data_IF_466406901466
#
_entry.id   IF_466406901466
#
_cell.length_a   1.000
_cell.length_b   1.000
_cell.length_c   1.000
_cell.angle_alpha   90.00
_cell.angle_beta   90.00
_cell.angle_gamma   90.00
#
_symmetry.space_group_name_H-M   'P 1'
#
loop_
_entity.id
_entity.type
_entity.pdbx_description
1 polymer ?
#
# COMPACT_ATOMS: atom_id res chain seq x y z
N UNK A 1 7.93 17.13 15.08
CA UNK A 1 5.92 17.49 15.96
C UNK A 1 4.93 16.88 14.88
N UNK A 2 4.18 16.78 16.00
CA UNK A 2 2.97 16.42 15.12
C UNK A 2 2.23 17.55 15.10
N UNK A 3 1.65 17.62 13.92
CA UNK A 3 1.10 18.74 13.11
C UNK A 3 -0.50 18.96 14.17
N UNK A 4 -0.76 19.88 14.55
CA UNK A 4 -2.34 20.09 14.36
C UNK A 4 -3.14 20.75 13.07
N UNK A 5 -2.21 21.34 12.41
CA UNK A 5 -2.95 21.50 11.29
C UNK A 5 -3.56 20.85 10.35
N UNK A 6 -2.95 19.76 9.67
CA UNK A 6 -2.59 18.77 8.78
C UNK A 6 -4.21 18.57 7.86
N UNK A 7 -4.16 18.79 6.94
CA UNK A 7 -5.33 18.17 5.87
C UNK A 7 -5.80 17.02 6.20
N UNK A 8 -6.79 16.59 6.29
CA UNK A 8 -7.08 14.77 6.82
C UNK A 8 -8.68 14.97 6.78
N UNK A 9 -9.15 14.52 5.68
CA UNK A 9 -10.65 14.49 5.43
C UNK A 9 -11.56 14.00 6.75
N UNK A 10 -10.96 12.21 7.36
CA UNK A 10 -11.50 12.33 8.28
C UNK A 10 -11.25 12.91 9.46
N UNK A 11 -10.39 13.54 9.81
CA UNK A 11 -10.54 14.32 11.13
C UNK A 11 -11.55 15.76 11.11
N UNK A 12 -11.88 16.27 9.99
CA UNK A 12 -12.44 17.29 9.80
C UNK A 12 -14.25 16.45 9.82
N UNK A 13 -15.12 14.92 9.42
CA UNK A 13 -15.51 14.62 9.77
C UNK A 13 -16.04 14.02 10.81
N UNK A 14 -14.65 13.70 11.18
CA UNK A 14 -14.83 13.38 13.02
C UNK A 14 -13.74 13.70 13.44
N UNK A 15 -14.47 14.78 14.12
CA UNK A 15 -12.58 15.31 14.96
C UNK A 15 -12.69 15.51 15.92
N UNK A 16 -13.48 14.31 16.66
CA UNK A 16 -13.08 13.24 18.35
C UNK A 16 -11.87 12.57 17.69
N UNK A 17 -11.66 12.14 17.02
CA UNK A 17 -10.21 11.38 16.40
C UNK A 17 -9.03 11.80 16.56
N UNK A 18 -8.64 13.66 16.45
CA UNK A 18 -7.72 14.56 16.49
C UNK A 18 -6.91 14.33 17.15
N UNK A 19 -7.85 14.22 17.99
CA UNK A 19 -6.53 14.29 19.64
C UNK A 19 -6.01 12.61 20.39
N UNK A 20 -6.69 11.91 19.70
CA UNK A 20 -6.54 10.41 20.03
C UNK A 20 -6.00 9.79 19.14
N UNK A 21 -5.80 9.84 17.70
CA UNK A 21 -5.34 9.15 16.47
C UNK A 21 -4.13 10.30 16.01
N UNK A 22 -2.51 9.97 16.52
CA UNK A 22 -1.65 10.87 16.54
C UNK A 22 -1.29 10.43 14.92
N UNK A 23 -0.88 11.32 13.66
CA UNK A 23 -0.35 11.55 12.99
C UNK A 23 0.48 11.90 12.46
N UNK A 24 1.88 12.02 12.02
CA UNK A 24 2.81 12.63 10.83
C UNK A 24 2.17 12.98 9.72
N UNK A 25 3.06 13.76 8.86
CA UNK A 25 2.89 14.48 7.65
C UNK A 25 4.05 14.07 6.43
N UNK A 26 3.85 12.63 5.84
CA UNK A 26 4.29 12.18 5.13
C UNK A 26 3.80 12.61 3.51
N UNK A 27 2.37 12.14 3.36
CA UNK A 27 2.03 12.56 2.44
C UNK A 27 1.52 13.90 1.99
N UNK A 28 2.05 14.10 0.61
CA UNK A 28 1.27 15.17 -0.40
C UNK A 28 -0.16 15.21 -0.79
N UNK A 29 -0.98 15.30 0.08
CA UNK A 29 -2.64 15.47 -0.15
C UNK A 29 -3.43 16.33 -0.66
N UNK A 30 -4.38 16.17 -1.50
CA UNK A 30 -5.13 15.15 -2.21
C UNK A 30 -3.79 14.66 -3.22
N UNK A 31 -3.89 13.33 -3.41
CA UNK A 31 -3.42 12.88 -4.87
C UNK A 31 -4.19 13.05 -5.88
N UNK A 32 -3.65 13.23 -7.69
CA UNK A 32 -4.35 13.83 -8.19
C UNK A 32 -5.00 12.49 -8.70
N UNK A 33 -6.28 12.96 -9.31
CA UNK A 33 -6.69 11.64 -10.25
C UNK A 33 -6.77 12.70 -11.95
N UNK A 34 -6.35 11.44 -12.51
CA UNK A 34 -5.95 11.88 -13.61
C UNK A 34 -6.47 10.67 -14.45
N UNK A 35 -7.12 11.57 -15.96
CA UNK A 35 -7.92 10.88 -17.45
C UNK A 35 -6.97 9.98 -17.77
N UNK A 36 -6.95 8.82 -18.24
CA UNK A 36 -6.52 7.88 -18.97
C UNK A 36 -6.57 8.02 -20.52
N UNK A 37 -6.57 9.12 -21.06
CA UNK A 37 -7.31 8.71 -22.21
C UNK A 37 -7.12 8.08 -23.80
N UNK A 38 -5.49 7.97 -23.54
CA UNK A 38 -5.35 7.17 -24.48
C UNK A 38 -5.22 5.41 -24.10
N UNK A 39 -4.93 5.11 -23.16
CA UNK A 39 -5.09 3.80 -22.49
C UNK A 39 -6.83 3.51 -22.97
N UNK A 40 -7.42 4.55 -22.55
CA UNK A 40 -9.35 4.31 -22.51
C UNK A 40 -9.43 4.38 -24.22
N UNK A 41 -9.32 4.70 -24.97
CA UNK A 41 -9.33 5.02 -26.78
C UNK A 41 -9.06 3.73 -26.70
N UNK A 42 -7.74 3.29 -26.28
CA UNK A 42 -6.90 1.76 -27.01
C UNK A 42 -7.53 0.66 -26.69
N UNK A 43 -8.63 0.80 -25.36
CA UNK A 43 -8.82 -0.48 -24.78
C UNK A 43 -10.70 -0.46 -24.82
N UNK A 44 -11.12 0.47 -25.62
CA UNK A 44 -12.66 0.38 -26.00
C UNK A 44 -13.64 0.93 -24.44
N UNK A 45 -13.03 1.63 -23.65
CA UNK A 45 -13.82 2.18 -22.32
C UNK A 45 -13.76 3.82 -22.56
N UNK A 46 -15.09 3.81 -22.30
CA UNK A 46 -15.24 5.55 -22.49
C UNK A 46 -14.62 6.25 -21.47
N UNK A 47 -14.38 6.06 -19.95
CA UNK A 47 -14.09 6.48 -18.96
C UNK A 47 -13.00 5.86 -18.01
N UNK A 48 -12.00 6.09 -17.85
CA UNK A 48 -10.86 5.39 -17.16
C UNK A 48 -9.78 6.50 -16.36
N UNK A 49 -9.91 6.60 -15.59
CA UNK A 49 -9.26 7.39 -14.37
C UNK A 49 -7.87 6.84 -13.70
N UNK A 50 -7.34 7.45 -13.10
CA UNK A 50 -6.24 7.07 -11.83
C UNK A 50 -6.32 7.72 -11.11
N UNK A 51 -6.10 7.05 -9.64
CA UNK A 51 -5.64 7.75 -8.42
C UNK A 51 -4.07 7.45 -7.95
N UNK A 52 -3.56 8.75 -8.37
CA UNK A 52 -2.09 8.93 -8.44
C UNK A 52 -1.59 8.84 -7.13
N UNK A 53 -1.93 7.67 -6.08
CA UNK A 53 -0.90 7.51 -5.11
C UNK A 53 0.25 7.12 -5.22
N UNK A 54 1.16 6.79 -6.31
CA UNK A 54 2.09 6.35 -6.96
C UNK A 54 3.22 7.85 -6.67
N UNK A 55 2.53 9.07 -6.81
CA UNK A 55 2.85 10.39 -6.36
C UNK A 55 2.41 10.88 -5.11
N UNK A 56 1.99 10.29 -3.92
CA UNK A 56 1.64 10.38 -2.70
C UNK A 56 2.39 11.33 -1.71
N UNK A 57 3.76 10.93 -1.90
CA UNK A 57 4.95 11.59 -1.57
C UNK A 57 5.96 12.01 -2.73
N UNK A 58 7.19 13.03 -1.79
CA UNK A 58 8.09 13.29 -2.74
C UNK A 58 9.34 12.47 -2.21
N UNK A 59 9.47 11.77 -1.41
CA UNK A 59 10.46 10.94 -1.32
C UNK A 59 10.58 9.59 -1.80
N UNK A 60 9.48 8.71 -1.70
CA UNK A 60 9.21 7.68 -1.73
C UNK A 60 7.17 7.37 -1.84
N UNK A 61 6.47 7.58 -3.29
CA UNK A 61 5.33 7.33 -3.09
C UNK A 61 4.71 5.62 -2.78
N UNK A 62 3.01 6.17 -3.33
CA UNK A 62 2.60 4.79 -2.88
C UNK A 62 1.78 4.23 -2.02
N UNK A 63 0.96 3.75 -1.73
CA UNK A 63 0.12 3.49 -0.81
C UNK A 63 0.68 3.24 0.90
N UNK A 64 1.96 3.07 0.96
CA UNK A 64 2.58 2.73 2.27
C UNK A 64 2.15 4.19 3.01
N UNK A 65 2.71 5.04 2.20
CA UNK A 65 2.42 6.58 3.06
C UNK A 65 1.60 6.74 3.68
N UNK A 66 0.62 6.49 3.01
CA UNK A 66 -0.83 7.07 3.70
C UNK A 66 -1.28 6.12 5.20
N UNK A 67 -0.66 4.59 5.13
CA UNK A 67 -0.63 3.86 6.68
C UNK A 67 0.42 4.34 7.06
N UNK A 68 1.88 4.51 6.88
CA UNK A 68 2.98 4.80 7.95
C UNK A 68 2.58 6.14 8.50
N UNK A 69 1.68 7.16 8.10
CA UNK A 69 1.52 8.44 8.72
C UNK A 69 0.82 8.04 10.32
N UNK A 70 0.35 7.02 10.34
CA UNK A 70 -0.59 6.21 11.51
C UNK A 70 0.24 6.15 12.45
N UNK A 71 1.59 4.56 11.24
CA UNK A 71 1.66 3.55 12.22
C UNK A 71 3.25 4.19 12.77
N UNK A 72 3.78 5.10 12.38
CA UNK A 72 4.78 5.72 12.60
C UNK A 72 4.51 7.38 13.76
N UNK A 73 3.66 7.70 13.61
CA UNK A 73 3.35 8.42 14.57
C UNK A 73 2.89 8.00 16.21
N UNK A 74 2.38 6.45 15.81
CA UNK A 74 2.00 5.87 17.14
C UNK A 74 3.22 4.91 17.73
N UNK A 75 4.14 4.97 16.92
CA UNK A 75 5.94 4.19 17.15
C UNK A 75 6.10 5.63 18.19
N UNK A 76 5.89 6.86 17.70
CA UNK A 76 6.68 8.40 18.14
C UNK A 76 5.85 8.25 19.46
N UNK A 77 4.56 8.38 19.47
CA UNK A 77 3.76 8.64 20.49
C UNK A 77 3.94 7.74 21.99
N UNK A 78 4.07 6.57 21.62
CA UNK A 78 4.85 5.51 22.56
C UNK A 78 6.35 5.58 23.07
N UNK A 79 7.45 6.38 22.28
CA UNK A 79 8.97 6.59 22.85
C UNK A 79 9.14 5.51 22.57
N UNK A 80 8.87 4.78 20.83
CA UNK A 80 10.26 3.79 20.10
C UNK A 80 11.24 4.62 20.20
N UNK A 81 11.86 4.01 20.20
CA UNK A 81 13.41 4.44 19.34
C UNK A 81 13.44 3.59 18.41
N UNK A 82 12.90 2.60 17.92
CA UNK A 82 12.67 1.61 16.79
C UNK A 82 11.77 0.84 16.18
N UNK A 83 11.63 0.42 14.94
CA UNK A 83 10.29 0.07 14.13
C UNK A 83 10.86 -1.38 13.76
N UNK A 84 9.91 -2.63 14.28
CA UNK A 84 10.38 -3.73 12.86
C UNK A 84 9.44 -4.03 12.19
N UNK A 85 9.60 -4.42 10.75
CA UNK A 85 8.69 -4.63 9.67
C UNK A 85 9.26 -5.78 9.09
N UNK A 86 8.34 -6.11 8.32
CA UNK A 86 8.52 -7.76 7.32
C UNK A 86 8.04 -7.44 5.87
N UNK A 87 8.75 -8.29 5.19
CA UNK A 87 8.50 -8.18 3.37
C UNK A 87 8.93 -9.58 2.66
N UNK A 88 9.14 -9.35 1.66
CA UNK A 88 9.78 -9.78 0.65
C UNK A 88 10.99 -9.41 0.33
N UNK A 89 12.07 -10.03 -0.08
CA UNK A 89 13.58 -8.89 -0.27
C UNK A 89 13.09 -7.50 -1.39
N UNK A 90 12.26 -7.31 -2.11
CA UNK A 90 11.94 -6.36 -2.73
C UNK A 90 11.00 -5.79 -2.51
N UNK A 91 10.30 -5.80 -1.41
CA UNK A 91 9.05 -4.87 -0.42
C UNK A 91 9.05 -3.77 -0.43
N UNK A 92 8.33 -3.01 -1.22
CA UNK A 92 7.74 -1.71 -1.46
C UNK A 92 7.35 -0.76 0.19
N UNK A 93 6.95 -2.36 1.05
CA UNK A 93 6.72 -1.58 2.23
C UNK A 93 7.71 -1.66 2.98
N UNK A 94 8.80 -2.59 3.19
CA UNK A 94 9.66 -2.62 4.12
C UNK A 94 10.62 -1.30 3.85
N UNK A 95 10.82 -1.34 2.48
CA UNK A 95 11.68 0.21 1.85
C UNK A 95 10.59 1.17 2.34
N UNK A 96 10.01 1.46 2.37
CA UNK A 96 9.08 2.56 2.38
C UNK A 96 9.22 3.17 3.68
N UNK A 97 8.95 1.89 5.12
CA UNK A 97 9.05 1.96 6.36
C UNK A 97 10.12 2.13 6.70
N UNK A 98 11.49 1.47 6.35
CA UNK A 98 13.03 2.18 6.51
C UNK A 98 13.59 3.72 6.09
N UNK A 99 12.93 3.86 5.29
CA UNK A 99 12.95 5.43 4.53
C UNK A 99 12.05 6.42 5.65
N UNK A 100 11.29 6.25 5.97
CA UNK A 100 10.31 7.19 6.76
C UNK A 100 10.48 7.25 8.25
N UNK A 101 11.14 5.95 8.61
CA UNK A 101 11.70 5.52 9.90
C UNK A 101 12.78 6.35 10.33
N UNK A 102 13.95 6.26 9.34
CA UNK A 102 15.05 7.44 9.30
C UNK A 102 14.78 8.73 9.40
N UNK A 103 13.67 9.09 8.58
CA UNK A 103 13.57 10.18 8.74
C UNK A 103 13.18 11.36 9.82
N UNK A 104 12.40 10.01 10.89
CA UNK A 104 12.29 10.28 12.46
C UNK A 104 13.18 10.10 13.48
N UNK A 105 14.28 9.92 13.11
CA UNK A 105 15.78 8.93 13.73
C UNK A 105 15.24 7.84 14.40
N UNK A 106 14.28 7.02 13.65
CA UNK A 106 14.11 5.82 13.87
C UNK A 106 15.26 5.01 13.76
N UNK A 107 15.49 3.48 14.53
CA UNK A 107 16.02 2.51 13.86
C UNK A 107 14.85 1.34 12.97
N UNK A 108 15.72 1.07 12.06
CA UNK A 108 14.44 -0.28 11.62
C UNK A 108 14.97 -1.49 11.18
N UNK A 109 14.47 -2.36 11.68
CA UNK A 109 14.75 -3.64 11.11
C UNK A 109 13.56 -4.14 10.09
N UNK A 110 14.22 -5.16 9.64
CA UNK A 110 13.63 -5.67 8.10
C UNK A 110 13.35 -7.12 8.43
N UNK A 111 12.45 -8.55 8.70
CA UNK A 111 13.05 -9.49 8.54
C UNK A 111 12.00 -9.97 7.01
N UNK A 112 13.30 -10.17 6.21
CA UNK A 112 12.92 -9.96 4.89
C UNK A 112 13.09 -11.41 4.36
N UNK A 113 11.99 -12.16 3.82
CA UNK A 113 11.65 -13.30 2.62
C UNK A 113 12.55 -13.29 1.46
N UNK A 114 12.54 -14.08 0.98
CA UNK A 114 13.65 -14.90 -0.38
C UNK A 114 12.24 -14.65 -1.57
N UNK A 115 12.91 -14.09 -2.71
CA UNK A 115 11.79 -13.63 -3.48
C UNK A 115 12.84 -14.01 -4.98
N UNK A 116 12.05 -13.99 -5.84
CA UNK A 116 12.86 -13.93 -7.19
C UNK A 116 13.96 -13.12 -7.38
N UNK A 117 15.17 -13.07 -8.09
CA UNK A 117 16.22 -12.39 -8.54
C UNK A 117 15.92 -11.71 -9.42
N UNK A 118 15.96 -10.11 -9.08
CA UNK A 118 15.51 -9.26 -10.38
C UNK A 118 16.67 -8.13 -10.01
N UNK A 119 17.33 -7.61 -10.63
CA UNK A 119 17.67 -5.96 -10.72
C UNK A 119 16.65 -5.25 -9.72
N UNK A 120 15.52 -4.96 -9.53
CA UNK A 120 14.69 -4.45 -8.79
C UNK A 120 14.75 -4.78 -7.22
N UNK A 121 14.60 -5.63 -7.58
CA UNK A 121 15.55 -6.13 -5.81
C UNK A 121 16.45 -6.21 -5.54
N UNK A 122 17.57 -6.31 -6.00
CA UNK A 122 19.28 -5.97 -6.05
C UNK A 122 19.16 -4.67 -5.32
N UNK A 123 18.79 -3.75 -6.34
CA UNK A 123 18.32 -2.13 -5.70
C UNK A 123 17.95 -1.80 -4.60
N UNK A 124 16.77 -2.32 -3.89
CA UNK A 124 16.32 -2.34 -3.01
C UNK A 124 16.85 -2.55 -1.83
N UNK A 125 17.67 -3.70 -1.34
CA UNK A 125 18.27 -4.13 -0.69
C UNK A 125 19.41 -3.27 -0.66
N UNK A 126 20.42 -2.65 -1.87
CA UNK A 126 21.38 -1.59 -1.55
C UNK A 126 20.62 -0.29 -1.28
N UNK A 127 19.43 -0.51 -1.52
CA UNK A 127 18.52 1.10 -0.99
C UNK A 127 18.70 0.97 0.77
N UNK A 128 18.04 -0.50 1.09
CA UNK A 128 18.38 -0.24 2.51
C UNK A 128 19.10 -0.64 3.26
N UNK A 129 20.55 -0.95 2.95
CA UNK A 129 21.83 -0.28 3.31
C UNK A 129 22.22 1.05 3.10
N UNK A 130 22.09 2.03 2.41
CA UNK A 130 22.53 3.18 2.25
C UNK A 130 21.26 3.92 3.77
N UNK A 131 20.05 3.13 3.90
CA UNK A 131 19.41 3.47 5.02
C UNK A 131 19.32 2.93 6.18
N UNK A 132 20.84 2.53 6.37
CA UNK A 132 21.21 1.75 7.74
C UNK A 132 20.09 0.79 8.35
N UNK A 133 19.31 -0.21 7.14
CA UNK A 133 18.39 -1.02 7.61
C UNK A 133 18.86 -2.32 8.55
N UNK A 134 18.26 -2.89 9.14
CA UNK A 134 18.91 -3.76 9.67
C UNK A 134 18.15 -5.28 9.60
N UNK A 135 18.94 -5.62 8.47
CA UNK A 135 18.51 -6.64 7.38
C UNK A 135 18.29 -8.29 8.26
N UNK A 136 17.22 -9.12 8.51
CA UNK A 136 17.24 -10.36 8.81
C UNK A 136 16.71 -10.96 7.78
N UNK A 137 17.54 -12.25 7.46
CA UNK A 137 16.51 -12.98 6.28
C UNK A 137 15.89 -14.37 6.84
N UNK A 138 14.40 -14.96 6.83
CA UNK A 138 14.17 -16.06 7.36
C UNK A 138 12.38 -16.11 6.19
N UNK A 139 12.46 -17.22 5.96
CA UNK A 139 11.53 -17.32 4.95
C UNK A 139 10.14 -18.21 4.77
N UNK A 140 9.97 -18.82 6.88
CA UNK A 140 8.98 -19.19 6.85
C UNK A 140 8.26 -18.34 8.27
N UNK A 141 7.21 -18.43 8.34
CA UNK A 141 6.40 -17.78 9.48
C UNK A 141 7.11 -18.43 11.12
N UNK A 142 7.13 -19.73 10.73
CA UNK A 142 7.77 -19.86 12.26
C UNK A 142 9.25 -19.62 12.83
N UNK A 143 9.84 -18.64 11.71
CA UNK A 143 11.54 -18.33 11.25
C UNK A 143 11.20 -16.71 11.37
N UNK A 144 10.01 -16.40 10.93
CA UNK A 144 9.68 -14.95 11.19
C UNK A 144 9.54 -14.34 12.61
N UNK A 145 8.74 -15.29 13.03
CA UNK A 145 8.48 -14.97 14.37
C UNK A 145 9.62 -14.93 15.38
N UNK A 146 10.30 -16.36 15.21
CA UNK A 146 11.64 -16.42 15.95
C UNK A 146 12.39 -15.09 15.88
N UNK A 147 12.67 -14.39 14.88
CA UNK A 147 13.31 -13.24 14.89
C UNK A 147 12.74 -12.35 14.82
N UNK A 148 11.28 -11.96 14.87
CA UNK A 148 10.68 -11.11 15.53
C UNK A 148 10.73 -10.75 17.48
N UNK A 149 11.13 -12.17 17.79
CA UNK A 149 11.06 -12.34 19.33
C UNK A 149 12.16 -11.88 19.69
N UNK A 150 12.75 -12.08 19.29
CA UNK A 150 14.58 -11.68 19.75
C UNK A 150 14.68 -10.55 19.35
N UNK A 151 14.43 -10.05 18.57
CA UNK A 151 14.74 -8.08 18.08
C UNK A 151 13.76 -7.23 18.93
N UNK A 152 12.77 -7.84 19.26
CA UNK A 152 11.76 -7.45 20.62
C UNK A 152 12.00 -7.09 21.62
N UNK A 153 12.83 -8.90 22.23
CA UNK A 153 13.58 -8.61 23.22
C UNK A 153 14.49 -8.23 23.60
N UNK A 154 15.60 -8.03 22.62
CA UNK A 154 17.08 -7.81 22.57
C UNK A 154 17.11 -5.81 23.07
N UNK A 155 15.83 -5.17 22.68
CA UNK A 155 15.91 -3.59 22.41
C UNK A 155 15.33 -3.53 23.03
N UNK A 156 15.28 -1.73 23.63
CA UNK A 156 14.41 -0.64 24.24
C UNK A 156 13.03 -1.24 23.59
N UNK A 157 12.13 -0.07 23.42
CA UNK A 157 10.73 -0.27 22.94
C UNK A 157 11.03 -0.03 21.27
N UNK A 158 10.23 -1.26 20.68
CA UNK A 158 10.35 -1.76 19.43
C UNK A 158 8.93 -2.05 18.89
N UNK A 159 8.95 -0.56 18.18
CA UNK A 159 7.02 -0.67 17.57
C UNK A 159 7.14 -1.79 16.51
N UNK A 160 6.03 -2.77 16.37
CA UNK A 160 6.03 -3.40 15.43
C UNK A 160 5.02 -3.30 14.26
N UNK A 161 5.52 -2.67 12.79
CA UNK A 161 4.60 -2.86 11.68
C UNK A 161 4.64 -4.37 11.09
N UNK A 162 3.22 -4.41 10.82
CA UNK A 162 3.03 -5.58 10.19
C UNK A 162 2.86 -5.54 8.91
N UNK A 163 2.89 -6.93 8.29
CA UNK A 163 3.32 -6.86 6.83
C UNK A 163 2.22 -6.14 6.43
N UNK A 164 3.00 -5.25 5.31
CA UNK A 164 2.49 -4.11 4.64
C UNK A 164 1.60 -3.15 5.04
N UNK A 165 2.05 -3.02 7.03
CA UNK A 165 1.33 -1.80 7.55
C UNK A 165 -0.13 -2.23 7.89
N UNK A 166 -0.63 -3.68 7.31
CA UNK A 166 -1.85 -3.67 7.24
C UNK A 166 -2.35 -4.16 9.40
N UNK A 167 -2.45 -3.10 9.50
CA UNK A 167 -3.46 -3.12 11.37
C UNK A 167 -4.35 -2.00 11.29
N UNK A 168 -5.57 -1.68 12.20
CA UNK A 168 -6.33 -0.86 12.15
C UNK A 168 -5.86 0.01 12.11
N UNK A 169 -4.42 0.37 12.66
CA UNK A 169 -4.30 2.14 12.51
C UNK A 169 -3.46 2.29 10.83
N UNK A 170 -2.94 1.30 10.51
CA UNK A 170 -2.47 1.45 9.12
C UNK A 170 -3.87 1.29 8.21
N UNK A 171 -4.69 0.92 7.97
CA UNK A 171 -6.02 0.88 7.42
C UNK A 171 -7.14 2.03 7.51
N UNK A 172 -6.77 2.91 8.73
CA UNK A 172 -7.02 3.93 8.54
C UNK A 172 -6.49 5.30 7.61
N UNK A 173 -5.50 5.14 6.75
CA UNK A 173 -4.72 6.04 6.13
C UNK A 173 -5.70 6.01 4.76
N UNK A 174 -5.80 4.25 4.62
CA UNK A 174 -6.82 4.23 3.64
C UNK A 174 -8.25 4.42 4.10
N UNK A 175 -9.25 4.46 5.17
CA UNK A 175 -10.12 5.16 5.40
C UNK A 175 -10.36 6.36 4.76
N UNK A 176 -9.37 7.29 5.25
CA UNK A 176 -9.27 8.65 5.02
C UNK A 176 -8.69 9.19 3.47
N UNK A 177 -8.30 8.34 2.80
CA UNK A 177 -7.82 8.03 1.37
C UNK A 177 -9.43 8.07 0.81
N UNK A 178 -10.18 6.98 1.10
CA UNK A 178 -11.88 6.72 0.75
C UNK A 178 -12.49 8.52 0.61
N UNK A 179 -11.96 9.05 2.02
CA UNK A 179 -13.02 10.93 2.65
C UNK A 179 -12.54 11.14 1.57
N UNK A 180 -10.86 11.61 1.04
CA UNK A 180 -10.16 12.34 0.28
C UNK A 180 -10.53 12.20 -1.17
N UNK A 181 -11.02 10.80 -1.62
CA UNK A 181 -11.77 10.79 -3.46
C UNK A 181 -13.12 11.13 -2.93
N UNK A 182 -14.01 11.12 -1.93
CA UNK A 182 -15.43 12.03 -1.80
C UNK A 182 -15.40 13.41 -2.21
N UNK A 183 -14.24 13.50 -1.15
CA UNK A 183 -14.00 15.53 -1.72
C UNK A 183 -13.91 16.05 -3.06
N UNK A 184 -13.22 14.79 -3.83
CA UNK A 184 -12.61 15.13 -5.00
C UNK A 184 -13.95 15.20 -5.67
N UNK A 185 -14.79 14.50 -5.85
CA UNK A 185 -16.20 13.53 -6.28
C UNK A 185 -17.07 15.04 -6.58
N UNK A 186 -17.11 15.52 -5.04
CA UNK A 186 -18.13 16.45 -4.57
C UNK A 186 -17.62 18.13 -4.90
N UNK A 187 -16.36 18.33 -4.89
CA UNK A 187 -15.61 19.25 -5.96
C UNK A 187 -15.66 19.31 -7.40
N UNK A 188 -16.08 18.14 -8.27
CA UNK A 188 -16.00 18.11 -9.70
C UNK A 188 -14.62 17.69 -9.92
N UNK A 189 -14.08 17.25 -9.29
CA UNK A 189 -12.61 16.63 -10.06
C UNK A 189 -12.89 15.70 -10.19
N UNK A 190 -13.79 14.88 -10.44
CA UNK A 190 -14.25 13.72 -11.25
C UNK A 190 -15.57 13.33 -11.12
N UNK A 191 -16.44 12.61 -11.82
CA UNK A 191 -17.65 11.68 -11.73
C UNK A 191 -17.66 10.67 -10.10
N UNK A 192 -18.67 10.29 -9.92
CA UNK A 192 -18.63 9.29 -9.04
C UNK A 192 -18.34 7.98 -9.68
N UNK A 193 -16.59 7.30 -9.49
CA UNK A 193 -16.96 5.80 -9.97
C UNK A 193 -17.91 4.53 -9.99
N UNK A 194 -18.11 3.82 -10.98
CA UNK A 194 -18.40 2.64 -10.47
C UNK A 194 -18.10 1.13 -10.17
N UNK A 195 -16.69 1.85 -10.54
CA UNK A 195 -15.84 -0.02 -10.23
C UNK A 195 -14.31 0.95 -9.94
N UNK A 196 -13.51 0.65 -8.84
CA UNK A 196 -12.43 0.89 -7.89
C UNK A 196 -11.92 -0.52 -8.69
N UNK A 197 -10.58 -0.35 -9.52
CA UNK A 197 -9.53 -1.09 -9.66
C UNK A 197 -8.31 -1.20 -8.66
N UNK A 198 -7.70 -1.97 -7.51
CA UNK A 198 -6.91 -2.16 -7.01
C UNK A 198 -5.86 -3.34 -6.72
N UNK A 199 -4.89 -3.54 -6.53
CA UNK A 199 -4.04 -4.55 -5.76
C UNK A 199 -4.24 -4.72 -4.48
N UNK A 200 -4.55 -6.53 -3.92
CA UNK A 200 -5.28 -6.43 -2.45
C UNK A 200 -3.58 -8.07 -2.38
N UNK A 201 -2.71 -7.05 -1.62
CA UNK A 201 -2.03 -8.00 -1.09
C UNK A 201 -2.06 -8.59 0.90
N UNK A 202 -2.38 -7.85 1.07
CA UNK A 202 -2.48 -7.81 2.97
C UNK A 202 -3.65 -6.97 3.25
N UNK A 203 -4.53 -7.10 2.21
CA UNK A 203 -5.98 -6.17 2.21
C UNK A 203 -5.96 -5.04 3.10
N UNK A 204 -5.02 -4.43 3.58
CA UNK A 204 -5.08 -3.03 4.27
C UNK A 204 -5.75 -1.90 3.52
N UNK A 205 -5.23 -1.77 2.16
CA UNK A 205 -5.83 -0.75 1.56
C UNK A 205 -7.13 -0.58 0.96
N UNK A 206 -7.86 -2.25 0.77
CA UNK A 206 -9.16 -2.26 0.32
C UNK A 206 -10.06 -2.36 1.52
N UNK A 207 -9.36 -3.22 2.73
CA UNK A 207 -10.36 -2.53 4.04
C UNK A 207 -10.55 -1.20 4.35
N UNK A 208 -9.85 -0.40 3.94
CA UNK A 208 -9.80 1.11 4.35
C UNK A 208 -10.54 2.04 3.54
N UNK A 209 -10.71 1.30 1.77
CA UNK A 209 -11.92 1.60 1.18
C UNK A 209 -13.05 1.12 0.98
N UNK A 210 -13.05 0.32 1.36
CA UNK A 210 -14.53 -0.60 1.68
C UNK A 210 -15.37 0.31 3.05
N UNK A 211 -14.26 0.73 3.81
CA UNK A 211 -14.89 1.59 5.22
C UNK A 211 -15.31 2.70 5.10
N UNK A 212 -14.44 3.13 4.20
CA UNK A 212 -14.97 4.86 4.14
C UNK A 212 -15.47 5.36 3.17
N UNK A 213 -16.46 4.17 2.02
CA UNK A 213 -16.94 4.48 1.37
C UNK A 213 -18.60 3.96 2.07
N UNK A 214 -18.45 3.15 3.24
CA UNK A 214 -19.90 2.90 3.96
C UNK A 214 -20.11 4.06 4.74
N UNK A 215 -18.63 4.61 5.19
CA UNK A 215 -18.65 5.96 5.93
C UNK A 215 -19.18 6.73 5.04
N UNK A 216 -19.59 7.38 3.77
CA UNK A 216 -19.73 8.11 3.07
C UNK A 216 -21.25 7.53 1.94
N UNK A 217 -21.24 6.46 2.22
CA UNK A 217 -22.58 5.72 1.08
C UNK A 217 -22.49 5.78 -0.21
N UNK A 218 -20.78 5.77 -0.52
CA UNK A 218 -20.91 5.56 -1.75
C UNK A 218 -21.12 4.38 -2.28
N UNK A 219 -21.91 3.99 -3.76
CA UNK A 219 -22.25 2.73 -3.97
C UNK A 219 -20.94 2.12 -4.81
N UNK A 220 -20.37 3.10 -5.27
CA UNK A 220 -18.72 2.71 -5.55
C UNK A 220 -18.12 0.46 -5.23
N UNK A 221 -18.59 0.05 -6.42
CA UNK A 221 -17.82 -1.20 -5.81
C UNK A 221 -16.22 -1.29 -6.23
N UNK A 222 -15.58 -1.83 -5.54
CA UNK A 222 -14.14 -2.25 -5.19
C UNK A 222 -13.63 -3.97 -5.99
N UNK A 223 -12.80 -3.69 -6.87
CA UNK A 223 -12.60 -4.81 -7.85
C UNK A 223 -11.22 -4.66 -7.00
N UNK A 224 -10.57 -5.88 -5.88
CA UNK A 224 -9.46 -6.24 -5.20
C UNK A 224 -8.71 -7.58 -5.61
N UNK A 225 -8.02 -6.83 -6.63
CA UNK A 225 -7.05 -7.78 -7.59
C UNK A 225 -5.91 -9.04 -6.49
N UNK A 226 -6.18 -10.00 -5.65
CA UNK A 226 -5.16 -10.38 -4.94
C UNK A 226 -4.23 -11.23 -5.42
N UNK A 227 -3.25 -10.55 -5.20
CA UNK A 227 -1.93 -11.16 -5.65
C UNK A 227 -1.03 -12.05 -4.48
N UNK A 228 -0.97 -12.17 -3.39
CA UNK A 228 -0.95 -12.48 -2.21
C UNK A 228 -1.93 -14.42 -2.47
N UNK A 229 -0.73 -15.87 -1.77
CA UNK A 229 -2.25 -16.54 -1.26
C UNK A 229 -2.74 -16.34 -0.74
N UNK A 230 -3.97 -16.89 -0.09
CA UNK A 230 -5.19 -16.67 1.15
C UNK A 230 -4.65 -16.57 2.64
N UNK A 231 -3.23 -17.00 2.65
CA UNK A 231 -2.67 -17.14 3.97
C UNK A 231 -2.40 -15.82 4.46
N UNK A 232 -1.77 -14.69 3.40
CA UNK A 232 -1.65 -13.49 3.67
C UNK A 232 -2.20 -12.34 3.04
N UNK A 233 -3.08 -12.83 2.49
CA UNK A 233 -4.22 -11.61 1.59
C UNK A 233 -5.49 -12.46 1.91
N UNK A 234 -6.59 -12.06 0.87
CA UNK A 234 -7.82 -12.58 0.57
C UNK A 234 -8.84 -12.15 1.33
N UNK A 235 -10.43 -12.65 1.09
CA UNK A 235 -11.39 -12.40 1.83
C UNK A 235 -11.74 -12.20 3.29
N UNK A 236 -11.12 -12.96 4.40
CA UNK A 236 -10.99 -13.34 5.44
C UNK A 236 -10.11 -12.17 6.14
N UNK A 237 -8.61 -11.90 5.77
CA UNK A 237 -8.20 -10.74 6.06
C UNK A 237 -8.69 -9.33 5.71
N UNK A 238 -9.19 -9.53 5.04
CA UNK A 238 -10.15 -8.05 4.44
C UNK A 238 -11.33 -7.87 5.56
N UNK A 239 -11.73 -8.40 5.91
CA UNK A 239 -13.27 -8.56 6.40
C UNK A 239 -12.44 -8.35 7.91
N UNK A 240 -11.76 -9.26 8.67
CA UNK A 240 -11.02 -8.81 10.17
C UNK A 240 -10.71 -7.71 9.97
N UNK A 241 -9.72 -6.91 8.94
CA UNK A 241 -9.39 -6.05 9.22
C UNK A 241 -9.98 -4.58 9.01
N UNK A 242 -11.57 -4.84 8.20
CA UNK A 242 -12.49 -3.80 8.09
C UNK A 242 -13.43 -4.18 9.58
N UNK A 243 -13.60 -5.18 10.47
CA UNK A 243 -14.30 -5.06 11.52
C UNK A 243 -13.59 -4.70 12.50
N UNK A 244 -11.91 -4.97 12.83
CA UNK A 244 -10.89 -4.17 13.47
C UNK A 244 -11.02 -2.85 13.37
N UNK A 245 -10.97 -2.46 12.52
CA UNK A 245 -10.73 -0.59 11.84
C UNK A 245 -11.92 -0.17 12.30
N UNK A 246 -13.26 -0.43 12.31
CA UNK A 246 -14.27 -0.07 12.18
C UNK A 246 -14.48 -0.31 13.41
N UNK A 247 -14.37 -0.93 14.85
CA UNK A 247 -14.63 -1.35 16.43
C UNK A 247 -13.65 -0.33 16.80
N UNK A 248 -12.25 -0.42 16.80
CA UNK A 248 -11.06 1.10 17.06
C UNK A 248 -11.80 2.04 16.76
N UNK A 249 -12.43 2.46 15.26
CA UNK A 249 -12.35 4.16 14.83
C UNK A 249 -13.96 4.14 15.72
N UNK A 250 -14.68 3.18 16.21
CA UNK A 250 -15.95 3.82 17.19
C UNK A 250 -16.07 3.93 18.36
N UNK A 251 -14.52 3.45 18.73
CA UNK A 251 -14.54 3.14 20.29
C UNK A 251 -13.89 4.53 20.70
N UNK A 252 -13.17 5.20 19.13
CA UNK A 252 -12.16 6.43 19.40
C UNK A 252 -13.25 7.68 19.37
N UNK A 253 -14.52 7.70 18.78
CA UNK A 253 -15.67 8.19 17.83
C UNK A 253 -16.76 7.80 17.41
N UNK A 254 -17.69 7.58 18.72
CA UNK A 254 -18.68 6.90 18.91
C UNK A 254 -19.45 7.51 17.75
N UNK A 255 -19.74 8.29 16.96
CA UNK A 255 -20.42 9.09 15.49
C UNK A 255 -19.68 8.11 14.61
N UNK A 256 -18.89 7.03 14.61
CA UNK A 256 -18.31 6.36 13.90
C UNK A 256 -19.54 5.11 14.08
N UNK A 257 -20.19 4.70 12.84
CA UNK A 257 -21.37 4.08 12.80
C UNK A 257 -20.72 2.60 13.17
N UNK A 258 -21.20 1.29 13.18
CA UNK A 258 -20.15 0.06 13.19
C UNK A 258 -21.22 -0.61 12.39
N UNK A 259 -20.67 -1.08 11.15
CA UNK A 259 -21.30 -1.72 9.63
C UNK A 259 -21.02 -3.68 9.84
N UNK A 260 -21.51 -4.10 9.72
CA UNK A 260 -22.26 -5.43 8.99
C UNK A 260 -21.70 -5.85 7.96
N UNK A 261 -21.57 -6.80 7.44
CA UNK A 261 -20.94 -6.92 6.12
C UNK A 261 -19.49 -6.09 5.02
N UNK A 262 -18.67 -6.54 5.62
CA UNK A 262 -17.41 -6.27 5.19
C UNK A 262 -17.28 -6.19 3.49
N UNK A 263 -17.41 -7.19 2.83
CA UNK A 263 -17.88 -7.64 1.72
C UNK A 263 -18.64 -6.89 0.83
N UNK A 264 -19.84 -6.47 1.49
CA UNK A 264 -21.19 -5.86 0.50
C UNK A 264 -20.40 -5.00 -0.56
N UNK A 265 -19.79 -4.24 -0.82
CA UNK A 265 -19.22 -3.34 -1.61
C UNK A 265 -17.54 -4.32 -3.15
N UNK A 266 -17.34 -5.09 -2.34
CA UNK A 266 -15.68 -5.66 -2.44
C UNK A 266 -16.19 -6.85 -3.56
N UNK A 267 -15.43 -7.05 -4.49
CA UNK A 267 -15.33 -7.89 -5.52
C UNK A 267 -13.83 -8.75 -5.73
N UNK A 268 -13.66 -9.54 -4.87
CA UNK A 268 -12.45 -10.64 -5.19
C UNK A 268 -12.14 -11.06 -6.33
N UNK A 269 -10.70 -10.74 -6.94
CA UNK A 269 -10.18 -11.00 -8.27
C UNK A 269 -9.12 -11.99 -7.87
N UNK A 270 -9.37 -13.80 -8.29
CA UNK A 270 -8.04 -14.29 -7.63
C UNK A 270 -7.33 -15.06 -8.54
N UNK A 271 -7.29 -14.73 -9.53
CA UNK A 271 -6.68 -15.51 -11.13
C UNK A 271 -5.56 -14.77 -11.65
N UNK A 272 -5.47 -13.67 -10.90
CA UNK A 272 -4.66 -12.83 -11.34
C UNK A 272 -3.44 -12.94 -10.93
N UNK A 273 -3.08 -13.82 -9.49
CA UNK A 273 -1.73 -14.21 -9.33
C UNK A 273 -0.57 -14.78 -9.50
N UNK A 274 -0.93 -15.62 -10.84
CA UNK A 274 -0.05 -16.28 -11.56
C UNK A 274 0.89 -17.51 -10.47
N UNK A 275 1.78 -17.80 -11.02
CA UNK A 275 2.06 -18.86 -10.41
C UNK A 275 2.86 -18.54 -9.46
N UNK A 276 2.60 -17.41 -8.29
CA UNK A 276 2.62 -17.05 -7.31
C UNK A 276 3.07 -15.64 -6.75
N UNK A 277 3.36 -15.24 -5.53
CA UNK A 277 3.66 -14.08 -5.27
C UNK A 277 4.90 -13.35 -5.75
N UNK A 278 4.89 -12.21 -6.15
CA UNK A 278 6.23 -11.69 -6.73
C UNK A 278 6.54 -12.38 -7.88
N UNK A 279 5.79 -13.30 -8.48
CA UNK A 279 6.15 -14.09 -9.39
C UNK A 279 5.55 -13.23 -10.98
N UNK A 280 6.19 -12.52 -12.00
CA UNK A 280 6.23 -11.88 -13.11
C UNK A 280 4.71 -12.74 -13.89
N UNK A 281 4.22 -12.31 -14.58
CA UNK A 281 2.95 -12.89 -15.47
C UNK A 281 3.28 -12.46 -16.95
N UNK A 282 2.56 -12.58 -17.85
CA UNK A 282 2.74 -12.18 -18.95
C UNK A 282 2.09 -11.41 -19.60
N UNK A 283 0.87 -11.02 -18.79
CA UNK A 283 -0.57 -10.19 -18.83
C UNK A 283 0.28 -9.07 -18.15
N UNK A 284 0.91 -9.62 -16.83
CA UNK A 284 1.15 -8.10 -16.17
C UNK A 284 2.72 -7.54 -16.91
N UNK A 285 3.06 -8.22 -17.94
CA UNK A 285 4.27 -7.53 -18.37
C UNK A 285 3.48 -6.84 -19.60
N UNK A 286 2.79 -6.95 -20.53
CA UNK A 286 1.89 -6.39 -20.83
C UNK A 286 1.26 -4.86 -20.72
N UNK A 287 0.73 -5.36 -19.51
CA UNK A 287 -0.06 -3.92 -18.67
C UNK A 287 0.92 -3.05 -18.64
N UNK A 288 2.16 -3.59 -17.73
CA UNK A 288 3.23 -2.44 -17.91
C UNK A 288 3.72 -1.82 -18.94
N UNK A 289 3.72 -1.91 -20.11
CA UNK A 289 4.14 -1.87 -21.03
C UNK A 289 3.03 -1.14 -21.91
N UNK A 290 2.01 -1.09 -22.14
CA UNK A 290 0.69 -1.02 -22.29
C UNK A 290 1.26 0.70 -21.17
N UNK A 291 0.64 0.60 -19.99
CA UNK A 291 0.59 1.98 -19.17
C UNK A 291 1.43 3.24 -19.67
N UNK A 292 3.01 2.65 -19.78
CA UNK A 292 4.11 3.27 -20.24
C UNK A 292 3.71 3.85 -21.22
N UNK A 293 3.52 2.95 -22.76
CA UNK A 293 3.17 3.52 -23.79
C UNK A 293 2.28 4.75 -23.83
N UNK A 294 0.89 4.68 -23.07
CA UNK A 294 0.22 5.39 -23.39
C UNK A 294 0.40 6.37 -22.56
N UNK A 295 0.23 5.95 -21.08
CA UNK A 295 0.28 7.04 -19.90
C UNK A 295 1.38 7.81 -18.99
N UNK A 296 2.64 7.36 -19.61
CA UNK A 296 3.68 7.28 -18.95
C UNK A 296 4.16 6.96 -17.49
N UNK A 297 2.24 5.73 -17.30
CA UNK A 297 3.01 5.58 -15.72
C UNK A 297 3.53 4.63 -15.48
N UNK A 298 4.38 4.19 -14.35
CA UNK A 298 4.76 2.95 -14.19
C UNK A 298 4.50 1.86 -13.28
N UNK A 299 4.25 0.70 -13.36
CA UNK A 299 3.60 -0.23 -12.69
C UNK A 299 5.18 -1.15 -12.36
N UNK A 300 4.60 -1.97 -11.22
CA UNK A 300 5.33 -3.28 -10.43
C UNK A 300 4.68 -4.21 -10.88
N UNK A 301 5.71 -5.51 -11.50
CA UNK A 301 5.53 -6.58 -11.30
C UNK A 301 4.47 -7.56 -10.41
N UNK A 302 4.52 -7.11 -9.44
CA UNK A 302 3.76 -7.76 -7.97
C UNK A 302 2.68 -7.59 -8.04
N UNK A 303 2.36 -5.88 -7.68
CA UNK A 303 1.16 -5.66 -7.50
C UNK A 303 0.39 -4.83 -8.63
N UNK A 304 0.62 -3.57 -9.47
CA UNK A 304 -0.59 -2.84 -10.30
C UNK A 304 -0.09 -3.37 -11.59
N UNK A 305 0.48 -4.10 -11.99
CA UNK A 305 0.89 -4.48 -13.30
C UNK A 305 -0.54 -5.34 -13.10
N UNK A 306 -0.50 -6.33 -12.17
CA UNK A 306 -1.99 -7.49 -12.22
C UNK A 306 -2.74 -7.06 -11.86
N UNK A 307 -2.84 -6.10 -10.96
CA UNK A 307 -4.55 -5.64 -11.09
C UNK A 307 -4.71 -4.90 -12.49
N UNK A 308 -3.95 -4.39 -13.08
CA UNK A 308 -4.37 -3.55 -14.77
C UNK A 308 -4.35 -4.74 -15.78
N UNK A 309 -3.66 -6.10 -15.32
CA UNK A 309 -3.96 -7.55 -16.15
C UNK A 309 -5.58 -7.25 -16.10
N UNK A 310 -5.93 -7.50 -14.48
CA UNK A 310 -7.14 -7.94 -14.47
C UNK A 310 -8.25 -6.82 -15.00
N UNK A 311 -7.96 -5.37 -15.04
CA UNK A 311 -8.93 -4.60 -15.69
C UNK A 311 -9.05 -4.25 -17.03
N UNK A 312 -7.55 -4.51 -17.58
CA UNK A 312 -7.47 -4.93 -19.13
C UNK A 312 -8.77 -5.96 -19.51
N UNK A 313 -8.78 -7.59 -18.87
CA UNK A 313 -9.05 -8.52 -18.95
C UNK A 313 -10.83 -8.26 -19.32
N UNK A 314 -11.11 -7.21 -17.89
CA UNK A 314 -12.08 -7.17 -18.12
C UNK A 314 -13.13 -5.76 -19.01
N UNK A 315 -12.41 -4.95 -19.57
CA UNK A 315 -12.36 -4.30 -20.46
C UNK A 315 -12.74 -5.19 -21.98
N UNK A 316 -11.31 -6.06 -22.14
CA UNK A 316 -11.96 -7.27 -23.16
C UNK A 316 -13.28 -8.27 -23.28
N UNK A 317 -14.04 -8.01 -21.93
CA UNK A 317 -14.69 -8.86 -22.08
C UNK A 317 -16.02 -8.23 -22.41
N UNK A 318 -16.05 -7.13 -21.97
CA UNK A 318 -17.39 -5.83 -21.92
C UNK A 318 -17.70 -5.76 -21.22
N UNK A 319 -16.92 -5.96 -19.90
CA UNK A 319 -17.65 -5.68 -18.73
C UNK A 319 -17.62 -4.17 -17.92
N UNK A 320 -16.65 -3.26 -18.80
CA UNK A 320 -16.28 -2.02 -18.56
C UNK A 320 -17.39 -1.21 -19.46
N UNK A 321 -17.98 -1.66 -20.39
CA UNK A 321 -18.72 -0.81 -20.89
C UNK A 321 -19.78 0.38 -20.29
N UNK A 322 -20.11 1.38 -20.81
CA UNK A 322 -20.73 2.41 -20.12
C UNK A 322 -20.28 2.57 -18.72
N UNK A 323 -19.22 2.39 -17.65
CA UNK A 323 -18.75 2.72 -16.86
C UNK A 323 -17.63 3.55 -16.00
N UNK A 324 -17.75 4.48 -15.61
CA UNK A 324 -16.56 5.19 -14.91
C UNK A 324 -15.42 4.31 -14.13
N UNK A 325 -14.69 3.61 -14.84
CA UNK A 325 -13.66 3.31 -14.13
C UNK A 325 -12.88 4.12 -13.54
N UNK A 326 -12.03 3.78 -12.58
CA UNK A 326 -11.09 4.31 -11.34
C UNK A 326 -10.23 3.37 -11.11
N UNK A 327 -8.84 3.44 -11.38
CA UNK A 327 -7.48 2.55 -11.03
C UNK A 327 -6.97 3.07 -10.09
N UNK A 328 -6.72 2.65 -8.93
CA UNK A 328 -5.73 3.11 -7.81
C UNK A 328 -4.82 2.81 -8.07
N UNK A 329 -3.75 3.33 -8.86
CA UNK A 329 -2.08 2.74 -8.93
C UNK A 329 -1.45 3.36 -7.37
N UNK A 330 -1.01 2.22 -6.63
CA UNK A 330 -0.54 1.66 -5.36
C UNK A 330 1.09 1.87 -5.21
N UNK A 331 1.63 1.95 -6.27
CA UNK A 331 3.12 1.61 -6.43
C UNK A 331 3.86 3.30 -6.16
N UNK A 332 5.04 3.03 -6.47
CA UNK A 332 5.71 4.14 -5.86
C UNK A 332 6.56 4.86 -7.56
N UNK A 333 6.34 6.00 -8.08
CA UNK A 333 7.01 6.46 -9.16
C UNK A 333 7.67 7.49 -9.37
N UNK A 334 8.20 7.88 -7.56
CA UNK A 334 9.21 8.51 -7.67
C UNK A 334 10.71 7.88 -7.95
N UNK A 335 11.48 8.46 -8.75
CA UNK A 335 12.84 7.58 -9.52
C UNK A 335 13.62 7.44 -7.55
N UNK A 336 14.50 6.30 -8.23
CA UNK A 336 15.19 5.61 -7.33
C UNK A 336 16.29 7.29 -7.07
N UNK A 337 17.13 6.67 -5.90
CA UNK A 337 18.00 8.24 -6.09
C UNK A 337 19.17 7.62 -6.60
N UNK A 338 19.91 8.51 -7.91
CA UNK A 338 20.95 8.72 -8.68
C UNK A 338 21.97 7.66 -8.16
N UNK A 339 22.50 7.92 -6.94
CA UNK A 339 23.66 7.26 -5.81
C UNK A 339 22.53 6.32 -5.42
N UNK A 340 22.74 4.81 -5.55
CA UNK A 340 22.01 3.38 -4.66
C UNK A 340 23.78 3.80 -4.21
N UNK A 341 24.17 3.82 -2.70
CA UNK A 341 25.47 3.04 -1.95
C UNK A 341 26.56 3.53 -2.49
N UNK A 342 27.44 4.05 -1.54
CA UNK A 342 29.22 4.03 -1.96
C UNK A 342 29.67 2.85 -1.14
N UNK A 343 28.64 1.79 -0.40
CA UNK A 343 28.66 0.89 0.12
C UNK A 343 28.85 -0.92 -1.09
N UNK A 344 29.74 -1.92 -0.25
CA UNK A 344 29.47 -2.75 -0.85
C UNK A 344 28.37 -4.12 -1.04
N UNK A 345 27.63 -4.21 -1.89
CA UNK A 345 26.95 -5.40 -1.65
C UNK A 345 27.29 -6.33 -0.69
N UNK A 346 28.18 -6.98 -0.51
CA UNK A 346 29.23 -7.69 0.23
C UNK A 346 28.79 -7.16 2.04
N UNK A 347 28.11 -6.06 2.20
CA UNK A 347 28.05 -5.30 3.68
C UNK A 347 26.68 -5.90 3.77
N UNK A 348 26.11 -6.29 2.96
CA UNK A 348 24.92 -7.03 3.24
C UNK A 348 24.85 -8.60 4.21
N UNK A 349 23.83 -9.01 4.82
CA UNK A 349 23.79 -10.24 5.09
C UNK A 349 23.82 -11.15 4.21
N UNK A 350 24.95 -12.28 4.30
CA UNK A 350 25.23 -13.08 3.40
C UNK A 350 24.01 -14.30 2.84
N UNK A 351 23.03 -13.76 3.32
CA UNK A 351 21.16 -14.69 2.96
C UNK A 351 20.96 -13.50 1.25
N UNK A 352 21.68 -12.66 1.23
CA UNK A 352 20.86 -11.62 0.78
C UNK A 352 21.96 -11.88 -0.70
N UNK A 353 23.19 -12.21 -0.79
CA UNK A 353 24.30 -12.04 -1.46
C UNK A 353 24.21 -12.92 -3.35
N UNK A 354 23.36 -13.84 -3.17
CA UNK A 354 22.36 -15.40 -4.16
C UNK A 354 21.83 -13.65 -4.97
N UNK A 355 21.44 -12.23 -5.20
CA UNK A 355 21.04 -11.39 -5.63
C UNK A 355 22.07 -10.45 -6.54
N UNK A 356 23.04 -10.50 -6.28
CA UNK A 356 24.27 -10.02 -6.76
C UNK A 356 25.58 -10.97 -7.73
N UNK A 357 25.29 -12.18 -7.38
CA UNK A 357 26.22 -13.11 -8.02
C UNK A 357 25.18 -13.68 -9.58
N UNK A 358 24.59 -13.02 -10.21
CA UNK A 358 24.41 -13.50 -11.39
C UNK A 358 25.03 -12.76 -12.67
#
# INVERSE_FOLDING_TARGET
MISRTLYRPLFYRYPGLREKLPIVELATLPTPVQTMQQLASKIGVDKLLVKRDDESAQLYGGNKVRKLEFLLADALAKGCGAVLTYGGAGSNHALATALYAKRFGLDCYAILAHEPATEAVAKKLLYHLDLDTRLESANTMPAIRAAAERILASRGAVYEIPFGGSSWRGVTGFVNAALELVEQIDSGKLNLPDLIYLAGGTEGSASGLALGFRLCQLPTRIVVVQVTPDATGGPDLLTRLFAETNAELHRLDPRIPIFDEPMQQVEMRRNFLGSGYAQPTDDGRAAIQLLKQTESITLDNTYTAKATAALLSDARAGRLDSKEVLFWNTYNSRPDPERISNGSWRDLPKAFYQYFNS
#
